data_IF_114340622823
#
_entry.id   IF_114340622823
#
_cell.length_a   1.000
_cell.length_b   1.000
_cell.length_c   1.000
_cell.angle_alpha   90.00
_cell.angle_beta   90.00
_cell.angle_gamma   90.00
#
_symmetry.space_group_name_H-M   'P 1'
#
loop_
_entity.id
_entity.type
_entity.pdbx_description
1 polymer ?
#
# COMPACT_ATOMS: atom_id res chain seq x y z
N UNK A 1 16.16 3.39 31.12
CA UNK A 1 16.60 4.16 29.81
C UNK A 1 16.58 3.73 28.59
N UNK A 2 16.32 4.28 27.56
CA UNK A 2 16.44 3.84 26.31
C UNK A 2 17.58 3.50 25.78
N UNK A 3 18.56 2.66 25.15
CA UNK A 3 19.87 2.77 24.96
C UNK A 3 19.92 2.20 22.95
N UNK A 4 20.76 2.72 22.67
CA UNK A 4 21.47 2.54 21.16
C UNK A 4 20.52 1.32 20.24
N UNK A 5 20.56 0.43 21.11
CA UNK A 5 20.08 -0.86 20.58
C UNK A 5 18.36 -1.02 20.72
N UNK A 6 17.93 0.06 21.05
CA UNK A 6 16.36 -0.15 21.41
C UNK A 6 15.94 0.77 19.91
N UNK A 7 17.07 1.75 18.74
CA UNK A 7 16.69 2.46 18.13
C UNK A 7 17.03 1.62 16.83
N UNK A 8 16.10 1.55 15.60
CA UNK A 8 16.03 0.21 14.72
C UNK A 8 16.93 1.12 13.76
N UNK A 9 17.75 0.16 13.11
CA UNK A 9 18.59 0.75 12.16
C UNK A 9 17.92 0.68 10.97
N UNK A 10 18.55 1.47 10.03
CA UNK A 10 17.70 1.28 8.48
C UNK A 10 17.29 0.17 7.76
N UNK A 11 18.38 -0.94 8.02
CA UNK A 11 18.10 -2.36 7.50
C UNK A 11 16.81 -2.90 8.59
N UNK A 12 16.47 -2.90 9.61
CA UNK A 12 15.18 -3.16 10.53
C UNK A 12 14.00 -2.19 10.08
N UNK A 13 14.54 -0.96 9.63
CA UNK A 13 13.07 -0.28 9.19
C UNK A 13 12.88 -0.87 7.80
N UNK A 14 13.27 -0.85 7.06
CA UNK A 14 13.44 -1.43 5.88
C UNK A 14 12.25 -2.88 5.43
N UNK A 15 12.90 -3.68 6.78
CA UNK A 15 12.35 -4.87 6.93
C UNK A 15 11.13 -4.79 7.03
N UNK A 16 10.65 -4.31 8.38
CA UNK A 16 9.39 -3.52 8.75
C UNK A 16 8.45 -3.29 7.48
N UNK A 17 9.04 -2.21 7.19
CA UNK A 17 8.01 -1.16 6.20
C UNK A 17 7.97 -2.37 4.79
N UNK A 18 8.95 -3.35 4.37
CA UNK A 18 8.16 -4.44 3.56
C UNK A 18 7.49 -5.21 4.18
N UNK A 19 7.89 -5.79 5.45
CA UNK A 19 6.72 -6.77 5.94
C UNK A 19 5.02 -6.49 6.25
N UNK A 20 4.99 -5.14 6.12
CA UNK A 20 3.85 -4.62 6.87
C UNK A 20 3.38 -4.09 4.81
N UNK A 21 4.33 -3.73 4.41
CA UNK A 21 3.87 -3.83 2.52
C UNK A 21 2.81 -4.60 2.35
N UNK A 22 3.73 -6.40 2.68
CA UNK A 22 2.76 -7.34 1.95
C UNK A 22 1.39 -7.62 2.57
N UNK A 23 1.38 -7.38 3.67
CA UNK A 23 0.35 -7.60 4.94
C UNK A 23 -0.94 -6.91 4.59
N UNK A 24 -0.26 -5.82 4.13
CA UNK A 24 -1.69 -5.04 3.49
C UNK A 24 -1.86 -5.15 2.48
N UNK A 25 -0.66 -5.44 1.67
CA UNK A 25 -1.05 -5.51 0.09
C UNK A 25 -1.97 -6.67 -0.29
N UNK A 26 -1.83 -8.01 0.53
CA UNK A 26 -2.82 -9.33 0.32
C UNK A 26 -4.08 -9.08 0.94
N UNK A 27 -4.27 -8.14 2.10
CA UNK A 27 -5.37 -7.63 2.35
C UNK A 27 -6.37 -7.02 1.09
N UNK A 28 -5.60 -5.77 1.10
CA UNK A 28 -6.04 -5.12 -0.43
C UNK A 28 -6.42 -5.86 -1.70
N UNK A 29 -5.93 -7.03 -1.72
CA UNK A 29 -5.77 -7.87 -2.91
C UNK A 29 -6.98 -9.08 -2.87
N UNK A 30 -6.93 -9.66 -1.64
CA UNK A 30 -8.58 -9.99 -1.11
C UNK A 30 -9.73 -9.37 -0.94
N UNK A 31 -9.74 -8.00 -1.02
CA UNK A 31 -10.62 -7.40 -0.63
C UNK A 31 -10.99 -6.78 -1.94
N UNK A 32 -10.63 -6.83 -2.99
CA UNK A 32 -10.27 -6.53 -4.59
C UNK A 32 -10.62 -7.36 -5.04
N UNK A 33 -10.82 -8.74 -4.91
CA UNK A 33 -11.22 -10.23 -5.50
C UNK A 33 -12.43 -10.18 -4.90
N UNK A 34 -12.99 -9.55 -3.34
CA UNK A 34 -14.24 -9.80 -3.35
C UNK A 34 -15.20 -8.18 -3.60
N UNK A 35 -14.50 -7.73 -4.91
CA UNK A 35 -15.51 -5.90 -4.89
C UNK A 35 -17.07 -6.68 -6.09
N UNK A 36 -17.63 -5.42 -5.25
CA UNK A 36 -19.05 -5.23 -5.62
C UNK A 36 -19.16 -5.30 -6.84
N UNK A 37 -18.04 -4.71 -7.63
CA UNK A 37 -18.31 -4.25 -9.16
C UNK A 37 -17.00 -4.91 -10.12
N UNK A 38 -16.98 -4.32 -11.21
CA UNK A 38 -15.84 -4.14 -11.82
C UNK A 38 -14.96 -3.32 -11.12
N UNK A 39 -13.42 -4.45 -11.60
CA UNK A 39 -11.78 -3.04 -11.27
C UNK A 39 -11.37 -2.50 -12.43
N UNK A 40 -11.27 -1.19 -11.86
CA UNK A 40 -10.69 -0.42 -12.94
C UNK A 40 -9.24 -0.07 -12.94
N UNK A 41 -8.16 0.02 -13.77
CA UNK A 41 -7.16 0.76 -13.76
C UNK A 41 -6.78 2.10 -14.12
N UNK A 42 -6.62 2.87 -13.56
CA UNK A 42 -5.05 3.88 -13.86
C UNK A 42 -3.91 3.73 -14.15
N UNK A 43 -3.23 4.24 -15.31
CA UNK A 43 -1.76 3.89 -15.30
C UNK A 43 -1.19 5.37 -15.59
N UNK A 44 -0.68 5.97 -14.35
CA UNK A 44 -0.04 7.32 -14.79
C UNK A 44 1.34 7.64 -15.70
N UNK A 45 2.23 7.84 -16.34
CA UNK A 45 3.57 7.23 -16.79
C UNK A 45 3.93 8.74 -17.26
N UNK A 46 4.95 8.81 -16.50
CA UNK A 46 6.16 9.86 -16.99
C UNK A 46 7.46 9.62 -16.73
N UNK A 47 8.31 10.53 -17.89
CA UNK A 47 9.53 10.24 -17.59
C UNK A 47 10.14 11.33 -16.33
N UNK A 48 11.38 11.12 -16.16
CA UNK A 48 12.39 12.02 -15.10
C UNK A 48 12.82 12.98 -16.07
N UNK A 49 13.77 13.80 -15.41
CA UNK A 49 14.87 14.79 -16.33
C UNK A 49 15.91 13.79 -16.99
N UNK A 50 16.04 12.69 -16.30
CA UNK A 50 17.12 12.00 -16.32
C UNK A 50 16.86 10.61 -17.17
N UNK A 51 16.09 11.37 -17.75
CA UNK A 51 15.01 10.31 -19.14
C UNK A 51 14.62 8.55 -18.46
N UNK A 52 14.11 8.64 -17.23
CA UNK A 52 14.13 7.20 -16.63
C UNK A 52 12.27 7.49 -16.82
N UNK A 53 12.41 6.18 -17.14
CA UNK A 53 10.45 5.93 -17.57
C UNK A 53 10.00 5.19 -15.96
N UNK A 54 8.71 6.05 -15.46
CA UNK A 54 7.76 5.69 -14.47
C UNK A 54 6.68 5.52 -15.10
N UNK A 55 6.24 4.24 -14.09
CA UNK A 55 4.30 3.97 -14.07
C UNK A 55 4.03 3.82 -12.83
N UNK A 56 3.02 4.48 -12.45
CA UNK A 56 2.27 4.56 -10.97
C UNK A 56 0.87 3.52 -12.06
N UNK A 57 0.35 2.65 -11.20
CA UNK A 57 -0.69 1.77 -11.16
C UNK A 57 -1.45 1.88 -9.95
N UNK A 58 -2.65 2.12 -10.10
CA UNK A 58 -3.75 2.35 -9.30
C UNK A 58 -5.31 1.32 -9.88
N UNK A 59 -5.40 0.90 -8.47
CA UNK A 59 -6.78 -0.13 -8.93
C UNK A 59 -8.21 0.59 -7.95
N UNK A 60 -9.14 0.92 -9.04
CA UNK A 60 -10.27 1.62 -8.37
C UNK A 60 -11.29 0.15 -8.41
N UNK A 61 -12.06 0.24 -7.12
CA UNK A 61 -12.94 -0.85 -7.23
C UNK A 61 -13.81 -0.95 -5.94
N UNK A 62 -15.17 -1.04 -6.30
CA UNK A 62 -16.20 -1.02 -5.21
C UNK A 62 -16.15 -2.13 -4.10
N UNK A 63 -16.47 -1.21 -2.90
CA UNK A 63 -16.22 -2.34 -1.28
C UNK A 63 -17.30 -2.15 -0.52
N UNK A 64 -17.58 -3.25 0.39
CA UNK A 64 -18.69 -2.84 1.05
C UNK A 64 -17.71 -1.75 2.46
N UNK A 65 -18.81 -0.78 2.59
CA UNK A 65 -18.63 0.28 3.86
C UNK A 65 -18.20 -0.83 4.89
N UNK A 66 -17.21 -0.60 5.62
CA UNK A 66 -16.65 -1.23 7.18
C UNK A 66 -17.66 -0.02 8.23
N UNK A 67 -18.10 -0.85 8.23
CA UNK A 67 -19.07 -0.46 9.22
C UNK A 67 -19.05 -1.55 10.79
N UNK A 68 -18.42 -0.46 11.81
CA UNK A 68 -19.32 0.73 12.22
C UNK A 68 -18.42 1.94 11.65
N UNK A 69 -19.49 3.33 11.98
CA UNK A 69 -18.06 4.38 11.73
C UNK A 69 -16.79 4.65 12.81
N UNK A 70 -16.06 4.89 12.55
CA UNK A 70 -14.73 5.16 13.67
C UNK A 70 -15.29 6.26 14.22
N UNK A 71 -15.65 6.52 15.86
CA UNK A 71 -16.13 7.40 16.62
C UNK A 71 -18.08 7.85 15.87
N UNK A 72 -19.01 7.46 16.63
CA UNK A 72 -19.87 8.34 17.39
C UNK A 72 -19.35 8.89 18.61
#
# INVERSE_FOLDING_TARGET
ELEDKDIPHRTKLSEMILNRFKLEYQKMTDEIKNSLGRVSFTSDMWSSQNLSGSMAVTAHYCAHARWPPRHA
#
